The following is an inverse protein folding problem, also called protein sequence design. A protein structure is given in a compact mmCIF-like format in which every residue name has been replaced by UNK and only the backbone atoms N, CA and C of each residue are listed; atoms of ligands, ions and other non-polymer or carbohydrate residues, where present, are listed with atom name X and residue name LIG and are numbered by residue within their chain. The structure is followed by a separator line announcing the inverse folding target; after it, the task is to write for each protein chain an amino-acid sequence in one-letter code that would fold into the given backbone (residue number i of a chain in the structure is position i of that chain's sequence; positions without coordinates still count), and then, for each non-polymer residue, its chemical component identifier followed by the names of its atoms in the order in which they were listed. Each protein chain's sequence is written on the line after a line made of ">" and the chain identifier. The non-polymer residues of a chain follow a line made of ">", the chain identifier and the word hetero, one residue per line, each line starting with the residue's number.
data_IF_162249006512
#
_entry.id   IF_162249006512
#
_cell.length_a   1.000
_cell.length_b   1.000
_cell.length_c   1.000
_cell.angle_alpha   90.00
_cell.angle_beta   90.00
_cell.angle_gamma   90.00
#
_symmetry.space_group_name_H-M   'P 1'
#
loop_
_entity.id
_entity.type
_entity.pdbx_description
1 polymer ?
#
# COMPACT_ATOMS: atom_id res chain seq x y z
N UNK A 1 -3.28 10.94 6.08
CA UNK A 1 -2.27 11.63 7.41
C UNK A 1 -0.82 12.08 6.65
N UNK A 2 -0.16 13.37 6.35
CA UNK A 2 1.32 13.76 6.23
C UNK A 2 2.20 13.51 6.93
N UNK A 3 1.24 13.89 8.92
CA UNK A 3 1.89 13.10 9.56
C UNK A 3 2.50 11.70 9.86
N UNK A 4 1.89 11.14 9.43
CA UNK A 4 1.78 9.83 9.55
C UNK A 4 3.24 8.76 8.70
N UNK A 5 3.97 9.09 9.16
CA UNK A 5 5.53 9.00 8.69
C UNK A 5 5.41 7.16 8.55
N UNK A 6 4.88 6.37 9.84
CA UNK A 6 4.77 5.06 9.14
C UNK A 6 4.32 4.76 8.30
N UNK A 7 2.80 4.82 8.04
CA UNK A 7 1.91 4.29 7.14
C UNK A 7 2.31 4.92 5.69
N UNK A 8 3.58 6.17 5.48
CA UNK A 8 3.97 6.67 4.39
C UNK A 8 5.12 5.83 3.78
N UNK A 9 6.17 5.59 4.84
CA UNK A 9 6.64 4.57 4.84
C UNK A 9 6.67 3.01 4.71
N UNK A 10 5.33 2.38 5.31
CA UNK A 10 4.78 1.15 4.63
C UNK A 10 3.93 1.23 3.33
N UNK A 11 3.47 1.96 3.10
CA UNK A 11 3.14 2.34 1.76
C UNK A 11 3.98 2.25 0.57
N UNK A 12 5.32 3.16 0.76
CA UNK A 12 6.47 3.28 -0.37
C UNK A 12 6.93 2.01 -0.25
N UNK A 13 7.52 1.33 0.56
CA UNK A 13 7.74 -0.17 1.23
C UNK A 13 7.29 -0.89 -0.01
N UNK A 14 5.55 -0.96 -0.05
CA UNK A 14 5.20 -1.75 -0.87
C UNK A 14 4.77 -0.90 -2.22
N UNK A 15 5.56 -0.51 -2.46
CA UNK A 15 5.22 0.29 -4.32
C UNK A 15 4.39 1.53 -4.37
N UNK A 16 3.84 1.72 -3.63
CA UNK A 16 2.84 2.82 -3.44
C UNK A 16 3.81 4.43 -3.59
N UNK A 17 3.49 5.53 -4.66
CA UNK A 17 4.20 6.49 -5.02
C UNK A 17 3.18 7.52 -4.48
N UNK A 18 4.04 8.68 -4.14
CA UNK A 18 3.67 9.98 -3.92
C UNK A 18 2.19 10.31 -5.41
N UNK A 19 1.25 10.76 -5.29
CA UNK A 19 0.77 11.67 -7.12
C UNK A 19 -0.06 13.01 -6.59
N UNK A 20 0.03 13.15 -5.02
CA UNK A 20 -0.58 14.57 -5.09
C UNK A 20 -0.84 14.87 -3.02
N UNK A 21 -1.31 16.32 -2.66
CA UNK A 21 -1.77 16.13 -1.64
C UNK A 21 -3.01 17.17 -2.08
N UNK A 22 -3.54 16.80 -0.76
CA UNK A 22 -4.68 17.64 -0.60
C UNK A 22 -4.72 18.30 0.79
N UNK A 23 -4.86 19.97 0.71
CA UNK A 23 -4.27 20.02 1.87
C UNK A 23 -5.54 20.47 2.77
N UNK A 24 -5.41 20.53 4.01
CA UNK A 24 -6.42 20.81 4.83
C UNK A 24 -7.73 19.52 4.99
N UNK A 25 -7.52 18.82 4.11
CA UNK A 25 -8.23 17.39 3.74
C UNK A 25 -9.22 17.23 5.12
N UNK A 26 -8.54 16.78 6.35
CA UNK A 26 -9.23 16.21 7.75
C UNK A 26 -9.67 17.52 8.27
N UNK A 27 -11.04 17.60 8.57
CA UNK A 27 -11.73 18.21 9.28
C UNK A 27 -11.16 18.71 10.88
N UNK A 28 -10.74 17.79 11.34
CA UNK A 28 -10.97 17.58 13.07
C UNK A 28 -9.30 18.60 13.06
N UNK A 29 -8.52 18.20 12.29
CA UNK A 29 -7.03 19.06 12.53
C UNK A 29 -6.33 19.51 11.56
N UNK A 30 -7.09 19.89 10.39
CA UNK A 30 -6.62 20.62 8.82
C UNK A 30 -5.91 20.11 8.83
N UNK A 31 -5.17 18.56 8.80
CA UNK A 31 -4.18 18.00 8.30
C UNK A 31 -4.28 17.81 7.00
N UNK A 32 -3.08 17.52 6.58
CA UNK A 32 -3.03 17.14 4.87
C UNK A 32 -3.19 15.67 4.53
N UNK A 33 -3.69 15.41 3.41
CA UNK A 33 -4.16 14.17 2.88
C UNK A 33 -2.95 14.23 2.03
N UNK A 34 -2.19 13.00 1.88
CA UNK A 34 -0.55 12.64 1.03
C UNK A 34 -1.66 11.46 -0.10
N UNK A 35 -2.13 11.92 -0.76
CA UNK A 35 -2.01 10.94 -2.15
C UNK A 35 -1.54 10.28 -2.97
N UNK A 36 -1.38 8.43 -2.58
CA UNK A 36 -0.28 7.66 -2.82
C UNK A 36 -1.26 6.82 -4.12
N UNK A 37 -0.35 6.33 -5.18
CA UNK A 37 -0.92 5.21 -5.54
C UNK A 37 0.00 4.16 -6.21
N UNK A 38 -0.12 3.11 -6.09
CA UNK A 38 0.20 1.66 -6.94
C UNK A 38 0.26 2.07 -8.74
N UNK A 39 1.04 0.96 -8.66
CA UNK A 39 0.81 0.68 -10.61
C UNK A 39 -0.73 -0.10 -10.70
N UNK A 40 -1.33 -0.13 -11.32
CA UNK A 40 -2.70 -0.39 -12.28
C UNK A 40 -2.41 -2.06 -11.54
N UNK A 41 -3.54 -2.29 -10.49
CA UNK A 41 -3.66 -3.53 -10.04
C UNK A 41 -4.06 -4.76 -10.98
N UNK A 42 -4.74 -4.44 -12.38
CA UNK A 42 -4.50 -5.75 -13.43
C UNK A 42 -3.23 -5.80 -14.65
N UNK A 43 -2.58 -4.87 -13.94
CA UNK A 43 -1.18 -5.55 -14.52
C UNK A 43 -0.33 -6.54 -14.43
N UNK A 44 0.07 -7.08 -15.04
CA UNK A 44 1.25 -8.52 -15.22
C UNK A 44 2.29 -8.42 -14.16
N UNK A 45 3.29 -6.89 -13.99
CA UNK A 45 3.67 -6.26 -12.81
C UNK A 45 3.58 -6.96 -11.70
N UNK A 46 2.49 -5.59 -11.41
CA UNK A 46 1.68 -5.97 -10.27
C UNK A 46 1.25 -6.97 -9.61
N UNK A 47 0.60 -8.13 -10.23
CA UNK A 47 0.24 -9.41 -10.04
C UNK A 47 1.36 -10.37 -9.40
N UNK A 48 2.60 -9.71 -10.58
CA UNK A 48 3.75 -11.10 -10.38
C UNK A 48 3.80 -10.55 -8.83
N UNK A 49 4.30 -9.39 -8.30
CA UNK A 49 4.57 -8.41 -6.74
C UNK A 49 4.56 -8.87 -6.11
N UNK A 50 2.72 -8.86 -6.11
CA UNK A 50 1.87 -9.08 -5.37
C UNK A 50 2.08 -10.86 -4.70
N UNK A 51 2.13 -11.65 -5.79
CA UNK A 51 2.32 -12.75 -5.47
C UNK A 51 3.54 -13.11 -4.85
N UNK A 52 5.07 -12.92 -5.39
CA UNK A 52 5.94 -12.90 -4.20
C UNK A 52 6.02 -12.42 -2.80
N UNK A 53 4.98 -11.34 -3.03
CA UNK A 53 4.69 -10.89 -1.36
C UNK A 53 4.07 -11.77 -0.64
N UNK A 54 3.14 -12.40 -1.31
CA UNK A 54 2.28 -13.63 -0.48
C UNK A 54 3.28 -14.75 -0.10
N UNK A 55 3.89 -14.97 -0.86
CA UNK A 55 4.93 -16.12 -0.84
C UNK A 55 5.95 -15.51 0.58
N UNK A 56 6.68 -14.92 0.37
CA UNK A 56 7.45 -14.11 1.42
C UNK A 56 6.49 -13.98 2.67
N UNK A 57 5.66 -13.53 2.75
CA UNK A 57 4.54 -13.65 4.11
C UNK A 57 4.21 -14.81 4.47
N UNK A 58 3.54 -15.84 4.08
CA UNK A 58 3.54 -17.31 3.93
C UNK A 58 5.00 -17.89 4.69
N UNK A 59 6.09 -17.63 3.95
CA UNK A 59 7.33 -18.35 4.34
C UNK A 59 7.46 -17.92 5.70
N UNK A 60 7.54 -16.40 5.87
CA UNK A 60 7.81 -15.86 6.94
C UNK A 60 7.30 -16.28 8.74
N UNK A 61 5.36 -16.59 8.16
CA UNK A 61 4.59 -16.81 9.44
C UNK A 61 4.29 -18.06 9.69
N UNK A 62 4.58 -18.84 8.72
CA UNK A 62 3.80 -20.07 8.73
C UNK A 62 2.59 -20.57 8.04
N UNK A 63 1.78 -19.43 7.48
CA UNK A 63 0.61 -19.53 7.27
C UNK A 63 0.39 -20.05 5.73
N UNK A 64 -0.42 -21.08 5.68
CA UNK A 64 -0.73 -20.97 4.24
C UNK A 64 -0.95 -20.71 3.06
N UNK A 65 -1.05 -20.04 1.90
CA UNK A 65 -1.63 -19.36 0.86
C UNK A 65 -2.75 -19.65 0.61
N UNK A 66 -4.17 -19.36 1.64
CA UNK A 66 -5.44 -19.13 1.15
C UNK A 66 -5.22 -18.31 0.00
N UNK A 67 -5.91 -19.35 -1.10
CA UNK A 67 -6.70 -18.64 -2.16
C UNK A 67 -8.10 -17.77 -1.41
N UNK A 68 -8.12 -16.36 -1.43
CA UNK A 68 -9.02 -15.33 -1.41
C UNK A 68 -9.99 -16.06 -2.58
N UNK A 69 -10.41 -17.21 -3.15
CA UNK A 69 -11.76 -17.53 -4.30
C UNK A 69 -12.68 -16.29 -4.34
N UNK A 70 -12.83 -15.55 -5.06
CA UNK A 70 -13.74 -14.78 -5.18
C UNK A 70 -15.26 -15.73 -5.52
#
# INVERSE_FOLDING_TARGET
>A
RASNAAALSLYGKYGFTQVGLRRGYYTDDREDAVLMTAENITSASFQARLQQLKQAHSKKWGVALYQIAR
#
